data_IF_485130373179
#
_entry.id   IF_485130373179
#
_cell.length_a   1.000
_cell.length_b   1.000
_cell.length_c   1.000
_cell.angle_alpha   90.00
_cell.angle_beta   90.00
_cell.angle_gamma   90.00
#
_symmetry.space_group_name_H-M   'P 1'
#
loop_
_entity.id
_entity.type
_entity.pdbx_description
1 polymer ?
#
# COMPACT_ATOMS: atom_id res chain seq x y z
N UNK A 1 8.98 27.83 41.22
CA UNK A 1 9.47 26.47 40.30
C UNK A 1 9.00 25.67 39.39
N UNK A 2 7.64 25.60 39.10
CA UNK A 2 7.00 25.08 37.94
C UNK A 2 6.98 26.19 36.66
N UNK A 3 7.33 27.34 36.42
CA UNK A 3 6.85 28.53 35.64
C UNK A 3 8.51 28.79 35.11
N UNK A 4 9.46 28.21 35.86
CA UNK A 4 10.98 28.85 35.60
C UNK A 4 11.45 27.10 35.35
N UNK A 5 10.75 26.27 34.79
CA UNK A 5 10.96 24.82 33.89
C UNK A 5 10.57 25.04 32.63
N UNK A 6 9.16 26.19 32.14
CA UNK A 6 8.76 26.18 31.25
C UNK A 6 9.38 26.84 30.50
N UNK A 7 10.62 27.62 31.09
CA UNK A 7 11.35 28.77 30.23
C UNK A 7 12.74 28.31 29.84
N UNK A 8 13.00 27.29 30.30
CA UNK A 8 14.28 26.76 29.88
C UNK A 8 14.63 25.57 28.65
N UNK A 9 13.24 25.31 28.31
CA UNK A 9 13.08 23.80 27.45
C UNK A 9 12.79 24.74 25.99
N UNK A 10 12.02 25.81 26.13
CA UNK A 10 11.89 26.72 25.04
C UNK A 10 13.00 27.62 23.95
N UNK A 11 14.27 27.53 25.08
CA UNK A 11 15.74 27.81 24.62
C UNK A 11 16.49 27.06 23.83
N UNK A 12 15.98 25.56 23.83
CA UNK A 12 16.78 23.92 23.58
C UNK A 12 16.72 24.02 22.08
N UNK A 13 15.79 24.60 21.35
CA UNK A 13 15.37 23.96 19.71
C UNK A 13 15.81 25.22 18.75
N UNK A 14 16.47 26.41 19.03
CA UNK A 14 16.75 26.59 18.50
C UNK A 14 17.86 26.62 17.53
N UNK A 15 18.21 25.57 17.28
CA UNK A 15 19.75 25.12 16.94
C UNK A 15 20.03 24.09 15.66
N UNK A 16 19.06 23.40 14.95
CA UNK A 16 19.02 22.66 13.69
C UNK A 16 18.26 23.45 12.48
N UNK A 17 18.88 24.49 11.77
CA UNK A 17 18.53 24.67 10.03
C UNK A 17 19.20 24.86 9.54
N UNK A 18 20.47 23.76 9.42
CA UNK A 18 21.35 23.90 8.18
C UNK A 18 20.52 23.44 6.77
N UNK A 19 19.88 24.38 6.45
CA UNK A 19 19.67 24.08 4.92
C UNK A 19 20.93 24.31 3.60
N UNK A 20 21.45 23.11 3.86
CA UNK A 20 22.58 23.23 2.67
C UNK A 20 22.04 22.21 1.32
N UNK A 21 22.49 23.04 0.24
CA UNK A 21 22.54 22.64 -0.83
C UNK A 21 21.68 22.07 -1.71
N UNK A 22 21.73 22.89 -3.27
CA UNK A 22 20.69 22.70 -4.71
C UNK A 22 20.89 21.24 -4.98
N UNK A 23 20.35 20.58 -5.37
CA UNK A 23 20.61 19.74 -6.52
C UNK A 23 19.25 19.65 -7.80
N UNK A 24 19.59 20.47 -8.46
CA UNK A 24 18.79 20.33 -9.99
C UNK A 24 18.85 19.22 -10.15
N UNK A 25 17.68 17.93 -10.85
CA UNK A 25 17.71 17.26 -11.44
C UNK A 25 17.41 17.36 -12.63
N UNK A 26 17.48 17.73 -14.02
CA UNK A 26 16.68 18.05 -15.21
C UNK A 26 15.91 16.10 -15.45
N UNK A 27 14.88 16.60 -15.83
CA UNK A 27 13.70 15.61 -16.63
C UNK A 27 14.83 14.86 -17.91
N UNK A 28 14.94 13.17 -17.43
CA UNK A 28 15.13 12.63 -18.90
C UNK A 28 14.05 11.97 -19.21
N UNK A 29 13.37 12.31 -20.24
CA UNK A 29 12.91 11.46 -21.46
C UNK A 29 13.66 10.38 -21.54
N UNK A 30 12.91 9.19 -21.52
CA UNK A 30 13.04 8.15 -22.38
C UNK A 30 13.05 6.83 -22.51
N UNK A 31 11.71 6.40 -23.44
CA UNK A 31 11.69 4.81 -23.73
C UNK A 31 10.75 3.62 -23.03
N UNK A 32 9.78 4.11 -23.53
CA UNK A 32 9.24 3.24 -24.27
C UNK A 32 9.28 1.43 -23.72
N UNK A 33 9.68 0.66 -23.77
CA UNK A 33 9.99 -0.94 -23.84
C UNK A 33 8.87 -1.94 -23.58
N UNK A 34 7.88 -2.19 -25.03
CA UNK A 34 7.02 -3.00 -25.12
C UNK A 34 7.60 -4.31 -24.66
N UNK A 35 7.54 -5.35 -23.68
CA UNK A 35 8.14 -6.90 -24.04
C UNK A 35 7.07 -7.51 -23.85
N UNK A 36 5.94 -7.90 -24.61
CA UNK A 36 5.48 -9.26 -24.76
C UNK A 36 6.41 -10.15 -24.81
N UNK A 37 6.53 -11.05 -24.17
CA UNK A 37 6.49 -12.41 -24.83
C UNK A 37 5.54 -13.53 -23.84
N UNK A 38 4.22 -13.58 -25.29
CA UNK A 38 4.00 -15.02 -25.68
C UNK A 38 4.08 -16.22 -25.10
N UNK A 39 2.40 -16.97 -24.48
CA UNK A 39 2.58 -18.11 -23.86
C UNK A 39 3.17 -19.32 -24.47
N UNK A 40 2.78 -20.24 -23.36
CA UNK A 40 2.71 -21.68 -23.57
C UNK A 40 1.71 -22.30 -22.32
N UNK A 41 0.89 -23.34 -22.91
CA UNK A 41 0.62 -24.03 -21.87
C UNK A 41 0.86 -24.87 -21.62
N UNK A 42 0.95 -25.36 -19.88
CA UNK A 42 1.25 -27.50 -19.75
C UNK A 42 0.04 -27.43 -18.51
N UNK A 43 -0.82 -28.22 -18.66
CA UNK A 43 -1.55 -28.88 -18.04
C UNK A 43 -0.67 -29.41 -16.87
N UNK A 44 -1.58 -29.59 -15.67
CA UNK A 44 -0.60 -30.29 -14.49
C UNK A 44 -2.33 -30.99 -13.70
N UNK A 45 -2.24 -31.95 -13.31
CA UNK A 45 -3.33 -32.65 -12.80
C UNK A 45 -3.89 -32.31 -11.52
N UNK A 46 -5.16 -32.43 -10.83
CA UNK A 46 -5.42 -31.81 -10.05
C UNK A 46 -5.22 -32.16 -8.59
N UNK A 47 -3.94 -31.47 -8.15
CA UNK A 47 -3.27 -31.86 -6.82
C UNK A 47 -4.29 -31.88 -5.90
N UNK A 48 -4.37 -32.39 -4.36
CA UNK A 48 -5.95 -32.08 -3.65
C UNK A 48 -5.93 -30.62 -3.06
N UNK A 49 -4.45 -30.07 -3.26
CA UNK A 49 -4.49 -28.91 -1.74
C UNK A 49 -4.84 -27.52 -3.17
N UNK A 50 -5.15 -28.00 -4.57
CA UNK A 50 -5.46 -26.54 -5.16
C UNK A 50 -7.28 -26.59 -5.02
N UNK A 51 -7.81 -27.29 -4.71
CA UNK A 51 -9.73 -27.28 -4.85
C UNK A 51 -9.44 -26.13 -3.13
N UNK A 52 -8.53 -26.48 -2.09
CA UNK A 52 -9.26 -25.81 -0.83
C UNK A 52 -7.99 -24.55 -0.86
N UNK A 53 -7.46 -24.30 -1.46
CA UNK A 53 -6.88 -22.84 -1.63
C UNK A 53 -7.19 -21.86 -3.06
N UNK A 54 -7.95 -22.23 -3.97
CA UNK A 54 -9.29 -21.62 -4.45
C UNK A 54 -10.55 -21.40 -3.71
N UNK A 55 -11.15 -22.07 -2.86
CA UNK A 55 -12.03 -22.12 -1.89
C UNK A 55 -11.64 -20.74 -0.95
N UNK A 56 -10.01 -20.68 -0.22
CA UNK A 56 -10.01 -20.23 0.92
C UNK A 56 -9.47 -18.93 0.35
N UNK A 57 -9.45 -18.73 -1.43
CA UNK A 57 -8.99 -17.70 -1.53
C UNK A 57 -10.61 -16.68 -2.29
N UNK A 58 -11.24 -17.36 -2.66
CA UNK A 58 -12.55 -17.27 -2.54
C UNK A 58 -13.26 -16.77 -1.19
N UNK A 59 -13.15 -17.08 -0.71
CA UNK A 59 -14.09 -16.31 1.08
C UNK A 59 -13.47 -15.48 1.07
N UNK A 60 -11.93 -14.95 1.31
CA UNK A 60 -11.39 -13.84 1.34
C UNK A 60 -11.46 -12.59 0.74
N UNK A 61 -11.79 -13.36 -0.70
CA UNK A 61 -12.42 -11.97 -1.78
C UNK A 61 -13.74 -11.36 -1.24
N UNK A 62 -14.81 -12.72 -0.65
CA UNK A 62 -15.35 -11.90 -0.44
C UNK A 62 -16.00 -11.25 0.96
N UNK A 63 -14.87 -11.70 1.81
CA UNK A 63 -14.74 -11.04 2.68
C UNK A 63 -13.87 -9.54 2.70
N UNK A 64 -13.34 -9.50 1.51
CA UNK A 64 -12.61 -8.58 1.29
C UNK A 64 -13.47 -6.79 0.73
N UNK A 65 -14.20 -7.71 -0.12
CA UNK A 65 -15.50 -6.93 -0.85
C UNK A 65 -16.31 -6.27 0.66
N UNK A 66 -17.05 -6.88 1.67
CA UNK A 66 -16.97 -6.21 2.58
C UNK A 66 -16.79 -5.41 3.52
N UNK A 67 -15.35 -5.07 3.05
CA UNK A 67 -14.39 -4.29 3.91
C UNK A 67 -14.04 -3.20 3.26
N UNK A 68 -14.83 -2.54 2.04
CA UNK A 68 -15.05 -1.23 1.20
C UNK A 68 -15.54 -0.21 2.13
N UNK A 69 -14.36 0.39 2.23
CA UNK A 69 -14.47 1.92 3.20
C UNK A 69 -14.29 1.78 4.40
N UNK A 70 -13.93 0.31 4.75
CA UNK A 70 -12.98 -0.13 6.48
C UNK A 70 -11.54 0.16 6.49
N UNK A 71 -10.86 0.04 7.30
CA UNK A 71 -10.04 0.57 7.94
C UNK A 71 -8.73 -0.67 7.45
N UNK A 72 -7.76 -0.53 6.61
CA UNK A 72 -6.80 -1.76 5.86
C UNK A 72 -7.10 -2.32 7.27
N UNK A 73 -6.23 -2.02 8.51
CA UNK A 73 -5.90 -2.44 9.08
C UNK A 73 -6.75 -3.48 9.78
N UNK A 74 -8.52 -3.54 9.88
CA UNK A 74 -8.99 -4.61 9.99
C UNK A 74 -9.51 -5.51 8.99
N UNK A 75 -9.19 -4.98 7.79
CA UNK A 75 -9.06 -5.96 6.68
C UNK A 75 -8.12 -6.96 7.00
N UNK A 76 -6.94 -6.48 7.74
CA UNK A 76 -5.88 -7.75 7.69
C UNK A 76 -5.98 -8.71 9.04
N UNK A 77 -6.99 -8.11 10.02
CA UNK A 77 -7.43 -8.94 10.98
C UNK A 77 -7.98 -10.25 10.66
N UNK A 78 -9.11 -9.25 9.62
CA UNK A 78 -9.96 -10.90 8.66
C UNK A 78 -9.28 -11.40 7.81
N UNK A 79 -8.46 -11.46 6.95
CA UNK A 79 -8.06 -12.36 5.87
C UNK A 79 -6.22 -12.15 5.72
N UNK A 80 -5.68 -11.45 6.63
CA UNK A 80 -4.48 -11.20 6.79
C UNK A 80 -3.52 -10.55 6.01
N UNK A 81 -2.03 -10.55 5.74
CA UNK A 81 -1.55 -9.73 5.14
C UNK A 81 -1.67 -10.03 3.78
N UNK A 82 -1.12 -9.08 3.19
CA UNK A 82 -1.31 -9.61 1.62
C UNK A 82 -0.13 -10.38 0.92
N UNK A 83 -0.26 -10.66 0.07
CA UNK A 83 1.59 -11.27 -0.82
C UNK A 83 2.69 -10.54 -0.89
N UNK A 84 2.07 -9.49 -1.03
CA UNK A 84 2.87 -7.91 -2.18
C UNK A 84 1.89 -7.35 -1.64
N UNK A 85 2.79 -5.45 -1.77
CA UNK A 85 2.15 -4.07 -1.80
C UNK A 85 2.96 -3.73 -2.67
N UNK A 86 2.07 -2.53 -3.37
CA UNK A 86 2.57 -1.22 -3.92
C UNK A 86 1.99 0.19 -3.50
N UNK A 87 2.43 1.38 -3.52
CA UNK A 87 1.91 2.33 -3.23
C UNK A 87 2.63 3.45 -4.40
N UNK A 88 2.07 4.35 -4.53
CA UNK A 88 2.29 5.47 -5.56
C UNK A 88 1.32 6.90 -5.12
N UNK A 89 1.82 8.08 -5.28
CA UNK A 89 1.11 9.20 -5.13
C UNK A 89 -0.35 9.21 -5.96
N UNK A 90 -1.23 9.55 -4.80
CA UNK A 90 -2.77 9.67 -5.71
C UNK A 90 -3.22 10.38 -6.71
N UNK A 91 -3.97 10.33 -7.55
CA UNK A 91 -4.85 11.36 -8.44
C UNK A 91 -5.80 11.86 -7.89
N UNK A 92 -6.19 11.37 -6.88
CA UNK A 92 -7.29 12.15 -6.01
C UNK A 92 -7.39 13.03 -4.94
N UNK A 93 -6.14 13.25 -4.72
CA UNK A 93 -6.23 14.29 -3.35
C UNK A 93 -4.57 13.80 -2.71
N UNK A 94 -3.80 14.70 -1.53
CA UNK A 94 -3.08 14.70 -0.98
C UNK A 94 -3.23 12.99 -0.65
N UNK A 95 -2.31 12.17 -0.95
CA UNK A 95 -2.30 10.50 -0.25
C UNK A 95 -1.60 9.80 -1.32
N UNK A 96 -1.39 8.34 -1.05
CA UNK A 96 -1.29 7.27 -1.58
C UNK A 96 -2.07 6.48 -2.11
N UNK A 97 -2.26 5.94 -3.22
CA UNK A 97 -3.03 4.90 -3.70
C UNK A 97 -2.37 3.73 -3.20
N UNK A 98 -2.67 2.66 -2.82
CA UNK A 98 -2.38 1.25 -2.41
C UNK A 98 -2.61 0.64 -3.38
N UNK A 99 -2.18 -0.81 -3.46
CA UNK A 99 -2.29 -2.20 -4.55
C UNK A 99 -1.50 -2.97 -3.66
N UNK A 100 -2.81 -3.91 -2.87
CA UNK A 100 -2.59 -4.84 -2.12
C UNK A 100 -2.46 -6.05 -2.70
N UNK A 101 -1.33 -7.03 -3.14
CA UNK A 101 -1.94 -8.59 -4.05
C UNK A 101 -2.11 -9.36 -3.13
N UNK A 102 -3.32 -10.36 -3.14
CA UNK A 102 -3.90 -11.23 -2.03
C UNK A 102 -3.79 -12.56 -3.11
N UNK A 103 -3.82 -13.97 -2.82
CA UNK A 103 -4.06 -14.59 -4.04
C UNK A 103 -5.33 -14.75 -4.91
N UNK A 104 -5.30 -14.36 -6.06
CA UNK A 104 -6.25 -14.31 -6.98
C UNK A 104 -7.49 -13.07 -6.94
N UNK A 105 -7.08 -11.94 -6.02
CA UNK A 105 -7.39 -10.62 -6.19
C UNK A 105 -6.81 -9.51 -5.57
N UNK A 106 -7.37 -8.18 -6.02
CA UNK A 106 -5.79 -7.36 -5.56
C UNK A 106 -7.09 -6.53 -4.93
N UNK A 107 -7.26 -5.38 -3.64
CA UNK A 107 -7.40 -4.75 -2.63
C UNK A 107 -6.77 -3.46 -2.92
N UNK A 108 -7.58 -2.51 -3.58
CA UNK A 108 -7.21 -0.88 -3.76
C UNK A 108 -7.50 -0.04 -2.66
N UNK A 109 -6.45 0.36 -2.40
CA UNK A 109 -6.91 1.88 -0.96
C UNK A 109 -6.36 3.01 -1.22
N UNK A 110 -6.71 4.05 -0.58
CA UNK A 110 -6.42 5.17 -0.49
C UNK A 110 -5.74 5.79 0.70
N UNK A 111 -4.42 6.11 1.20
CA UNK A 111 -3.95 6.65 2.67
C UNK A 111 -3.44 7.52 2.31
N UNK A 112 -4.25 8.45 3.54
CA UNK A 112 -4.39 10.02 3.89
C UNK A 112 -3.54 10.01 5.66
N UNK A 113 -3.74 11.60 5.84
CA UNK A 113 -3.36 11.58 7.22
C UNK A 113 -4.01 10.98 8.05
N UNK A 114 -5.38 10.29 8.28
CA UNK A 114 -6.43 9.74 8.83
C UNK A 114 -5.87 8.14 8.87
N UNK A 115 -5.39 7.54 7.87
CA UNK A 115 -5.34 6.35 7.79
C UNK A 115 -5.38 5.85 6.09
N UNK A 116 -5.57 4.23 6.16
CA UNK A 116 -5.40 3.54 5.03
C UNK A 116 -6.65 2.82 5.20
N UNK A 117 -7.61 3.27 3.87
CA UNK A 117 -9.07 2.48 3.39
C UNK A 117 -8.87 1.77 2.57
N UNK A 118 -10.29 0.66 2.47
CA UNK A 118 -10.23 0.10 1.46
C UNK A 118 -11.15 0.85 0.59
N UNK A 119 -11.09 1.10 -0.47
CA UNK A 119 -11.42 1.66 -1.89
C UNK A 119 -12.10 0.69 -2.42
N UNK A 120 -11.61 -0.25 -3.27
CA UNK A 120 -12.20 -0.99 -4.21
C UNK A 120 -11.62 -2.24 -3.83
N UNK A 121 -12.13 -3.78 -4.36
CA UNK A 121 -11.48 -4.43 -4.44
C UNK A 121 -11.66 -5.48 -6.05
N UNK A 122 -11.37 -6.12 -6.84
CA UNK A 122 -10.92 -6.69 -8.13
C UNK A 122 -10.83 -8.15 -8.06
#
# INVERSE_FOLDING_TARGET
>A
MKRAVILIIILLQLLLCACGTANAVKPNENSANTKEPSAETEATSPEPGATEQSNKSTEELEIAKSYIGKPVSELYKAIGQPESSDYAPSCLGEGEDGNLYYDGFIVYTFKDKSGEKVHDVE
#
